data_IF_649664514999
#
_entry.id   IF_649664514999
#
_cell.length_a   1.000
_cell.length_b   1.000
_cell.length_c   1.000
_cell.angle_alpha   90.00
_cell.angle_beta   90.00
_cell.angle_gamma   90.00
#
_symmetry.space_group_name_H-M   'P 1'
#
loop_
_entity.id
_entity.type
_entity.pdbx_description
1 polymer ?
#
# COMPACT_ATOMS: atom_id res chain seq x y z
N UNK A 1 -11.68 40.25 8.88
CA UNK A 1 -12.12 38.62 8.24
C UNK A 1 -11.38 37.46 7.24
N UNK A 2 -11.30 38.34 6.00
CA UNK A 2 -10.64 37.45 5.10
C UNK A 2 -8.87 36.87 5.13
N UNK A 3 -8.00 37.65 6.20
CA UNK A 3 -7.01 36.76 6.15
C UNK A 3 -6.86 35.60 7.49
N UNK A 4 -7.58 35.33 8.12
CA UNK A 4 -7.52 33.89 8.97
C UNK A 4 -7.79 32.73 8.00
N UNK A 5 -9.12 33.28 6.70
CA UNK A 5 -8.75 32.12 5.83
C UNK A 5 -7.99 31.34 5.52
N UNK A 6 -6.94 32.52 4.80
CA UNK A 6 -6.05 32.56 3.87
C UNK A 6 -4.83 31.49 4.37
N UNK A 7 -4.96 32.02 5.86
CA UNK A 7 -3.60 30.75 6.65
C UNK A 7 -3.98 29.66 7.15
N UNK A 8 -5.34 29.71 7.59
CA UNK A 8 -6.13 28.54 7.73
C UNK A 8 -6.07 27.56 6.67
N UNK A 9 -5.86 27.69 5.20
CA UNK A 9 -5.91 27.27 4.17
C UNK A 9 -4.36 26.68 4.09
N UNK A 10 -3.31 27.75 4.36
CA UNK A 10 -2.16 27.06 3.73
C UNK A 10 -1.82 26.23 5.00
N UNK A 11 -2.59 25.85 6.37
CA UNK A 11 -2.04 24.77 7.20
C UNK A 11 -2.80 23.73 6.09
N UNK A 12 -3.79 23.57 6.01
CA UNK A 12 -4.24 22.31 5.56
C UNK A 12 -3.69 21.81 4.15
N UNK A 13 -3.17 22.75 3.28
CA UNK A 13 -2.44 22.90 1.69
C UNK A 13 -1.10 21.99 2.47
N UNK A 14 0.05 22.41 3.41
CA UNK A 14 0.68 21.85 3.99
C UNK A 14 0.48 20.40 4.45
N UNK A 15 -0.38 20.45 5.19
CA UNK A 15 -0.77 19.34 5.76
C UNK A 15 -0.85 17.89 4.50
N UNK A 16 -2.04 18.08 3.98
CA UNK A 16 -1.86 17.60 2.49
C UNK A 16 -0.58 16.98 1.69
N UNK A 17 0.36 18.27 1.56
CA UNK A 17 1.13 17.71 0.80
C UNK A 17 2.71 17.28 1.29
N UNK A 18 2.36 17.28 2.50
CA UNK A 18 3.04 16.16 3.87
C UNK A 18 2.97 14.98 3.75
N UNK A 19 0.95 14.45 3.51
CA UNK A 19 0.57 13.12 4.13
C UNK A 19 0.68 12.68 2.66
N UNK A 20 0.59 13.05 1.09
CA UNK A 20 1.23 12.47 -0.17
C UNK A 20 2.42 12.41 0.08
N UNK A 21 3.61 13.32 0.31
CA UNK A 21 4.89 13.05 0.17
C UNK A 21 5.37 11.75 1.90
N UNK A 22 4.47 11.47 2.79
CA UNK A 22 4.88 10.27 3.44
C UNK A 22 4.19 9.32 2.95
N UNK A 23 2.83 9.04 2.09
CA UNK A 23 2.47 8.08 0.84
C UNK A 23 3.43 7.57 -0.17
N UNK A 24 4.02 8.76 0.01
CA UNK A 24 5.14 8.28 -1.42
C UNK A 24 5.98 7.43 -1.13
N UNK A 25 6.95 8.22 0.03
CA UNK A 25 8.24 7.46 0.56
C UNK A 25 7.43 6.26 1.15
N UNK A 26 6.83 5.78 1.42
CA UNK A 26 6.44 4.79 1.81
C UNK A 26 5.80 3.68 1.01
N UNK A 27 5.56 4.14 -0.27
CA UNK A 27 5.33 3.47 -1.41
C UNK A 27 6.85 3.44 -1.65
N UNK A 28 7.77 4.07 -2.15
CA UNK A 28 8.90 3.53 -2.62
C UNK A 28 9.69 2.92 -1.66
N UNK A 29 9.84 2.70 -0.37
CA UNK A 29 10.38 2.12 0.39
C UNK A 29 9.52 0.37 0.17
N UNK A 30 8.57 0.47 0.59
CA UNK A 30 7.83 -1.11 -0.19
C UNK A 30 8.48 -1.48 -1.28
N UNK A 31 8.27 -0.52 -2.05
CA UNK A 31 8.97 -1.09 -3.48
C UNK A 31 10.10 -1.78 -3.76
N UNK A 32 11.47 -0.68 -2.96
CA UNK A 32 12.42 -1.41 -2.73
C UNK A 32 12.59 -2.66 -2.20
N UNK A 33 12.08 -3.18 -0.90
CA UNK A 33 12.02 -4.24 -0.32
C UNK A 33 11.04 -4.97 -0.99
N UNK A 34 10.06 -5.07 -1.84
CA UNK A 34 9.53 -6.20 -2.69
C UNK A 34 10.54 -6.44 -3.77
N UNK A 35 11.57 -5.65 -4.14
CA UNK A 35 12.28 -5.43 -5.76
C UNK A 35 13.42 -6.22 -4.80
N UNK A 36 13.86 -6.13 -3.90
CA UNK A 36 15.10 -7.05 -3.72
C UNK A 36 14.42 -8.32 -3.44
N UNK A 37 13.82 -8.86 -2.95
CA UNK A 37 13.16 -10.17 -2.40
C UNK A 37 12.73 -10.57 -3.64
N UNK A 38 11.84 -10.04 -4.54
CA UNK A 38 12.00 -10.65 -5.85
C UNK A 38 13.05 -10.71 -6.83
N UNK A 39 14.33 -10.08 -6.60
CA UNK A 39 15.57 -10.22 -7.06
C UNK A 39 16.25 -11.39 -6.83
N UNK A 40 16.04 -11.54 -5.55
CA UNK A 40 16.72 -12.58 -4.49
C UNK A 40 15.64 -14.12 -5.12
N UNK A 41 14.69 -13.94 -5.54
CA UNK A 41 13.83 -15.44 -5.67
C UNK A 41 13.76 -15.79 -7.05
N UNK A 42 14.23 -14.65 -8.13
CA UNK A 42 14.48 -14.67 -9.46
C UNK A 42 16.12 -15.53 -9.78
N UNK A 43 16.94 -14.80 -9.08
CA UNK A 43 18.35 -15.38 -8.79
C UNK A 43 18.44 -16.87 -8.29
N UNK A 44 17.71 -17.31 -6.91
CA UNK A 44 18.34 -18.46 -6.77
C UNK A 44 17.18 -19.70 -7.50
N UNK A 45 16.00 -19.44 -8.08
CA UNK A 45 15.38 -20.71 -8.08
C UNK A 45 14.57 -20.20 -10.08
N UNK A 46 14.82 -19.02 -10.86
CA UNK A 46 14.77 -18.81 -11.75
C UNK A 46 13.48 -18.11 -11.44
N UNK A 47 13.23 -17.58 -13.05
CA UNK A 47 11.91 -16.45 -13.31
C UNK A 47 10.71 -17.45 -13.63
N UNK A 48 10.74 -18.85 -13.87
CA UNK A 48 9.98 -19.63 -14.03
C UNK A 48 9.21 -20.58 -13.06
N UNK A 49 10.11 -20.63 -12.15
CA UNK A 49 9.95 -21.21 -10.49
C UNK A 49 9.29 -19.54 -10.01
N UNK A 50 9.67 -18.62 -10.03
CA UNK A 50 8.68 -17.48 -9.34
C UNK A 50 7.50 -17.32 -9.91
N UNK A 51 6.94 -17.36 -11.24
CA UNK A 51 5.36 -17.46 -11.68
C UNK A 51 4.73 -18.52 -11.77
N UNK A 52 5.29 -20.29 -12.14
CA UNK A 52 4.51 -20.68 -11.80
C UNK A 52 4.30 -21.83 -11.09
N UNK A 53 5.34 -21.40 -9.74
CA UNK A 53 5.43 -22.58 -8.41
C UNK A 53 4.06 -22.38 -7.48
N UNK A 54 3.45 -23.17 -6.80
CA UNK A 54 2.27 -23.24 -6.08
C UNK A 54 3.17 -22.60 -5.13
N UNK A 55 2.13 -21.28 -4.48
CA UNK A 55 2.12 -20.59 -2.92
C UNK A 55 2.42 -21.46 -1.81
N UNK A 56 2.19 -22.43 -2.01
CA UNK A 56 2.65 -23.49 -0.84
C UNK A 56 4.17 -24.14 -1.04
N UNK A 57 4.36 -24.14 -1.90
CA UNK A 57 5.93 -24.30 -2.21
C UNK A 57 7.38 -23.08 -2.23
N UNK A 58 6.68 -21.73 -1.72
CA UNK A 58 7.74 -20.67 -0.78
C UNK A 58 7.79 -20.88 0.89
N UNK A 59 8.66 -21.88 0.70
CA UNK A 59 9.01 -22.08 2.61
C UNK A 59 9.81 -20.76 2.58
N UNK A 60 9.16 -20.13 2.95
CA UNK A 60 9.98 -18.58 3.28
C UNK A 60 10.12 -18.38 4.49
N UNK A 61 11.56 -19.36 4.71
CA UNK A 61 12.17 -19.85 5.70
C UNK A 61 13.57 -18.68 6.00
N UNK A 62 13.19 -17.39 5.68
CA UNK A 62 14.17 -15.97 6.34
C UNK A 62 13.44 -14.92 5.80
N UNK A 63 12.41 -14.92 5.27
CA UNK A 63 11.82 -13.64 4.94
C UNK A 63 10.86 -12.69 5.55
N UNK A 64 10.73 -12.63 7.11
CA UNK A 64 10.17 -11.68 8.20
C UNK A 64 9.82 -10.43 7.24
N UNK A 65 11.01 -9.89 7.15
CA UNK A 65 10.82 -8.42 6.39
C UNK A 65 10.00 -8.36 5.03
N UNK A 66 10.13 -9.41 4.21
CA UNK A 66 8.96 -9.21 3.03
C UNK A 66 7.92 -9.31 3.24
N UNK A 67 7.22 -10.01 4.62
CA UNK A 67 6.37 -10.27 4.47
C UNK A 67 5.40 -9.16 5.91
N UNK A 68 6.24 -8.78 6.12
CA UNK A 68 6.20 -7.62 7.27
C UNK A 68 5.66 -6.20 6.66
N UNK A 69 7.21 -6.11 5.36
CA UNK A 69 6.97 -5.33 4.04
C UNK A 69 5.34 -5.31 3.26
N UNK A 70 5.01 -6.23 2.84
CA UNK A 70 3.50 -6.14 2.14
C UNK A 70 2.34 -6.49 3.25
N UNK A 71 2.16 -6.98 4.75
CA UNK A 71 1.51 -6.25 5.34
C UNK A 71 1.53 -5.00 5.84
N UNK A 72 2.28 -4.06 6.06
CA UNK A 72 2.97 -2.72 5.90
C UNK A 72 1.91 -2.06 4.80
N UNK A 73 2.14 -2.73 3.65
CA UNK A 73 1.68 -2.33 1.86
C UNK A 73 0.30 -2.17 2.07
N UNK A 74 -0.15 -3.19 2.39
CA UNK A 74 -1.93 -3.61 2.69
C UNK A 74 -2.48 -2.52 4.01
N UNK A 75 -1.75 -2.39 4.81
CA UNK A 75 -2.45 -1.78 6.08
C UNK A 75 -2.46 0.24 5.34
N UNK A 76 -1.09 0.21 4.53
CA UNK A 76 -1.32 1.72 3.88
C UNK A 76 -2.09 2.59 2.95
N UNK A 77 -2.78 1.25 2.21
CA UNK A 77 -3.89 1.00 1.67
C UNK A 77 -4.96 2.42 2.72
N UNK A 78 -5.37 1.84 3.97
CA UNK A 78 -6.02 2.54 4.86
C UNK A 78 -5.99 3.51 4.81
N UNK A 79 -4.95 4.61 5.05
CA UNK A 79 -5.02 5.82 4.64
C UNK A 79 -5.18 6.56 3.17
N UNK A 80 -4.56 5.46 2.25
CA UNK A 80 -5.19 6.49 0.92
C UNK A 80 -6.63 6.30 0.84
N UNK A 81 -7.31 5.44 1.51
CA UNK A 81 -8.74 6.07 1.41
C UNK A 81 -9.44 6.84 2.07
N UNK A 82 -9.15 6.63 3.38
CA UNK A 82 -9.45 8.06 4.00
C UNK A 82 -9.01 8.95 3.80
N UNK A 83 -8.07 9.12 2.60
CA UNK A 83 -7.73 10.33 2.23
C UNK A 83 -8.98 10.80 0.90
N UNK A 84 -9.82 10.29 0.43
CA UNK A 84 -10.87 10.21 -0.63
C UNK A 84 -11.92 10.28 0.34
N UNK A 85 -12.29 9.42 1.64
CA UNK A 85 -13.29 9.95 2.49
C UNK A 85 -13.50 11.21 3.11
N UNK A 86 -12.44 11.82 3.32
CA UNK A 86 -12.49 13.46 3.93
C UNK A 86 -12.87 14.60 2.89
N UNK A 87 -12.27 13.57 1.16
CA UNK A 87 -12.59 14.31 0.41
C UNK A 87 -14.11 14.30 -0.31
N UNK A 88 -14.83 13.17 0.43
CA UNK A 88 -16.31 13.20 0.32
C UNK A 88 -17.24 13.94 0.70
N UNK A 89 -17.05 14.01 2.64
CA UNK A 89 -17.37 14.57 3.55
C UNK A 89 -17.06 16.35 3.53
N UNK A 90 -16.07 16.59 2.37
CA UNK A 90 -15.99 18.19 2.15
C UNK A 90 -16.76 18.43 0.71
N UNK A 91 -17.43 17.07 0.51
CA UNK A 91 -18.47 17.76 -1.04
C UNK A 91 -17.22 17.55 -2.18
N UNK A 92 -16.49 17.03 -2.51
CA UNK A 92 -15.66 17.25 -3.56
C UNK A 92 -16.30 16.06 -4.67
N UNK A 93 -16.50 15.87 -6.17
CA UNK A 93 -16.06 14.77 -6.13
C UNK A 93 -14.88 14.05 -6.51
N UNK A 94 -15.30 12.71 -5.92
CA UNK A 94 -14.10 11.51 -5.63
C UNK A 94 -14.33 10.68 -7.37
N UNK A 95 -13.35 10.20 -7.63
CA UNK A 95 -13.88 9.33 -8.77
C UNK A 95 -13.90 8.08 -8.03
N UNK A 96 -15.11 7.50 -8.80
CA UNK A 96 -15.54 6.61 -8.38
C UNK A 96 -14.69 5.01 -8.45
N UNK A 97 -13.61 5.25 -9.64
CA UNK A 97 -12.50 4.41 -10.40
C UNK A 97 -11.45 4.31 -8.74
N UNK A 98 -10.89 5.46 -8.41
CA UNK A 98 -10.25 5.26 -7.52
C UNK A 98 -10.65 4.87 -6.42
N UNK A 99 -11.75 5.18 -5.68
CA UNK A 99 -11.80 4.39 -4.17
C UNK A 99 -12.43 3.08 -4.58
N UNK A 100 -13.00 2.60 -5.83
CA UNK A 100 -13.38 1.19 -5.42
C UNK A 100 -12.05 0.19 -6.04
N UNK A 101 -11.35 1.00 -6.55
CA UNK A 101 -10.04 0.36 -7.02
C UNK A 101 -8.80 -0.12 -5.45
N UNK A 102 -9.01 1.17 -4.66
CA UNK A 102 -8.06 0.87 -3.85
C UNK A 102 -9.18 0.26 -2.20
N UNK A 103 -9.96 0.24 -2.47
CA UNK A 103 -11.13 -0.47 -1.50
C UNK A 103 -11.29 -2.54 -1.99
N UNK A 104 -11.15 -2.87 -2.97
CA UNK A 104 -11.07 -4.18 -3.57
C UNK A 104 -9.59 -4.94 -3.80
N UNK A 105 -8.73 -3.74 -3.84
CA UNK A 105 -7.47 -4.66 -3.36
C UNK A 105 -6.80 -5.03 -2.06
N UNK A 106 -7.22 -3.99 -1.47
CA UNK A 106 -6.93 -3.95 0.04
C UNK A 106 -7.42 -5.08 0.50
N UNK A 107 -8.53 -5.87 0.43
CA UNK A 107 -10.09 -6.81 0.90
C UNK A 107 -8.85 -7.71 0.17
N UNK A 108 -8.59 -7.71 -1.21
CA UNK A 108 -7.97 -8.96 -1.92
C UNK A 108 -6.25 -9.21 -1.21
N UNK A 109 -5.63 -7.93 -0.60
CA UNK A 109 -4.49 -8.71 -0.43
C UNK A 109 -4.76 -9.14 1.35
N UNK A 110 -5.60 -8.53 1.73
CA UNK A 110 -6.21 -9.12 3.12
C UNK A 110 -6.64 -10.83 2.99
N UNK A 111 -7.16 -10.46 2.26
CA UNK A 111 -7.59 -12.08 1.93
C UNK A 111 -6.59 -12.77 1.78
N UNK A 112 -5.79 -12.72 1.11
CA UNK A 112 -4.40 -13.23 0.29
C UNK A 112 -3.74 -13.59 1.94
N UNK A 113 -3.13 -12.50 2.35
CA UNK A 113 -2.39 -12.73 3.69
C UNK A 113 -3.47 -13.64 4.52
N UNK A 114 -4.95 -13.70 4.75
CA UNK A 114 -5.08 -15.02 5.55
C UNK A 114 -5.34 -16.06 5.46
N UNK A 115 -5.57 -16.31 3.61
CA UNK A 115 -5.86 -17.91 3.29
C UNK A 115 -4.17 -18.46 2.93
N UNK A 116 -2.86 -17.75 2.52
CA UNK A 116 -1.93 -18.41 1.81
C UNK A 116 -0.75 -17.89 2.91
N UNK A 117 -0.80 -16.94 3.95
CA UNK A 117 0.15 -16.98 4.85
C UNK A 117 0.16 -17.39 6.48
N UNK A 118 -0.79 -17.69 6.42
CA UNK A 118 -1.61 -18.65 7.85
C UNK A 118 -1.47 -19.94 7.75
N UNK A 119 -0.02 -20.74 8.74
CA UNK A 119 -0.30 -22.07 8.53
C UNK A 119 -1.23 -22.25 9.48
N UNK A 120 -2.58 -23.07 8.93
CA UNK A 120 -3.26 -24.08 9.92
C UNK A 120 -1.92 -24.85 10.58
#
# INVERSE_FOLDING_TARGET
RRRRFCAAGAWADRAFAAWNLSLALFSVWGALEMSAWLREAVAVKGAWFTVCENPYGFETKGSSHATLALFLFAFSKIPELGDTAFLILRGKPVRFLQWYHHSTVMLFCWLAIATEYTPG
#
